data_IF_280858206686
#
_entry.id   IF_280858206686
#
_cell.length_a   1.000
_cell.length_b   1.000
_cell.length_c   1.000
_cell.angle_alpha   90.00
_cell.angle_beta   90.00
_cell.angle_gamma   90.00
#
_symmetry.space_group_name_H-M   'P 1'
#
loop_
_entity.id
_entity.type
_entity.pdbx_description
1 polymer ?
#
# COMPACT_ATOMS: atom_id res chain seq x y z
N UNK A 1 39.51 2.86 17.39
CA UNK A 1 40.40 3.24 18.05
C UNK A 1 39.74 1.54 19.03
N UNK A 2 40.12 0.36 17.96
CA UNK A 2 40.39 -0.97 18.95
C UNK A 2 40.74 -2.26 18.09
N UNK A 3 41.70 -1.09 17.35
CA UNK A 3 42.95 -2.80 16.70
C UNK A 3 42.05 -3.00 15.83
N UNK A 4 40.73 -3.34 15.67
CA UNK A 4 39.96 -4.07 14.68
C UNK A 4 38.57 -3.50 14.01
N UNK A 5 37.91 -4.30 13.41
CA UNK A 5 36.36 -3.34 12.67
C UNK A 5 35.37 -2.50 13.66
N UNK A 6 34.64 -1.06 13.58
CA UNK A 6 34.05 -0.90 14.49
C UNK A 6 32.73 -1.84 15.66
N UNK A 7 32.55 -2.66 14.40
CA UNK A 7 31.79 -3.85 14.66
C UNK A 7 32.04 -4.80 16.10
N UNK A 8 33.37 -5.02 15.81
CA UNK A 8 33.94 -6.04 16.79
C UNK A 8 34.45 -5.12 18.23
N UNK A 9 34.08 -3.75 18.06
CA UNK A 9 34.89 -3.03 19.27
C UNK A 9 34.23 -3.01 20.37
N UNK A 10 34.54 -3.99 21.24
CA UNK A 10 33.80 -3.71 22.79
C UNK A 10 34.89 -3.35 23.91
N UNK A 11 34.04 -2.84 24.76
CA UNK A 11 34.92 -1.84 25.80
C UNK A 11 36.31 -2.48 26.28
N UNK A 12 35.93 -3.74 26.56
CA UNK A 12 37.51 -4.37 26.83
C UNK A 12 38.55 -4.78 25.69
N UNK A 13 37.84 -4.56 24.40
CA UNK A 13 39.11 -4.37 23.57
C UNK A 13 39.91 -3.03 22.96
N UNK A 14 39.20 -2.40 23.24
CA UNK A 14 39.23 -0.48 23.03
C UNK A 14 40.25 -0.70 24.10
N UNK A 15 39.90 -0.42 25.35
CA UNK A 15 41.00 -0.53 26.52
C UNK A 15 42.40 -1.70 26.20
N UNK A 16 42.03 -2.73 26.03
CA UNK A 16 42.92 -3.60 25.33
C UNK A 16 44.57 -3.05 24.21
N UNK A 17 43.62 -2.52 23.49
CA UNK A 17 44.00 -1.76 22.06
C UNK A 17 45.06 -0.43 22.78
N UNK A 18 44.38 0.70 23.59
CA UNK A 18 45.00 1.64 24.73
C UNK A 18 46.02 1.35 25.52
N UNK A 19 46.04 0.20 26.11
CA UNK A 19 47.41 -0.54 26.90
C UNK A 19 47.98 -1.42 26.37
N UNK A 20 48.07 -1.25 24.97
CA UNK A 20 49.20 -2.40 23.96
C UNK A 20 50.46 -1.26 23.54
N UNK A 21 51.85 -1.34 24.12
CA UNK A 21 52.89 -0.56 23.38
C UNK A 21 52.40 -0.67 21.95
N UNK A 22 52.70 0.67 21.37
CA UNK A 22 52.55 0.92 20.12
C UNK A 22 52.94 2.50 19.71
N UNK A 23 54.14 2.54 19.18
CA UNK A 23 54.97 3.60 18.53
C UNK A 23 54.07 4.06 17.83
N UNK A 24 53.71 3.82 16.95
CA UNK A 24 52.70 4.76 15.38
C UNK A 24 51.15 5.54 16.00
N UNK A 25 50.49 4.94 17.44
CA UNK A 25 49.85 5.49 17.62
C UNK A 25 49.72 6.39 19.50
N UNK A 26 51.27 6.30 19.96
CA UNK A 26 51.63 7.19 20.62
C UNK A 26 51.38 6.05 21.79
N UNK A 27 51.55 5.25 22.01
CA UNK A 27 51.11 4.42 23.74
C UNK A 27 53.00 4.09 24.28
N UNK A 28 52.99 4.60 25.07
CA UNK A 28 54.76 4.54 25.66
C UNK A 28 54.91 3.87 26.25
N UNK A 29 54.14 3.01 26.94
CA UNK A 29 54.29 1.51 27.88
C UNK A 29 52.70 0.56 27.95
N UNK A 30 53.08 -0.31 28.33
CA UNK A 30 52.09 -1.80 28.13
C UNK A 30 51.30 -1.13 29.64
N UNK A 31 49.88 -1.52 29.62
CA UNK A 31 49.01 -1.17 30.43
C UNK A 31 48.03 -2.55 30.57
N UNK A 32 48.36 -3.25 31.72
CA UNK A 32 47.17 -4.80 31.48
C UNK A 32 45.96 -3.37 32.43
N UNK A 33 44.96 -3.47 31.84
CA UNK A 33 43.40 -3.23 32.53
C UNK A 33 42.58 -4.70 33.04
N UNK A 34 42.46 -4.77 33.79
CA UNK A 34 41.76 -5.60 34.77
C UNK A 34 40.35 -5.09 34.81
N UNK A 35 39.15 -5.58 34.12
CA UNK A 35 37.97 -5.00 34.36
C UNK A 35 37.20 -5.63 35.86
N UNK A 36 36.96 -5.01 36.98
CA UNK A 36 36.77 -5.49 38.23
C UNK A 36 35.07 -5.28 38.17
N UNK A 37 34.42 -6.72 38.14
CA UNK A 37 33.33 -6.91 38.00
C UNK A 37 32.77 -5.84 39.43
N UNK A 38 31.63 -5.35 39.46
CA UNK A 38 31.41 -4.68 40.69
C UNK A 38 30.49 -5.39 41.69
N UNK A 39 31.17 -5.97 42.39
CA UNK A 39 31.04 -7.01 43.78
C UNK A 39 30.86 -6.04 44.80
N UNK A 40 29.84 -6.18 45.42
CA UNK A 40 29.76 -5.26 46.66
C UNK A 40 30.61 -5.14 48.00
N UNK A 41 31.77 -6.35 47.99
CA UNK A 41 32.94 -6.51 48.90
C UNK A 41 34.36 -5.31 48.28
N UNK A 42 34.59 -5.70 47.20
CA UNK A 42 35.84 -5.16 46.64
C UNK A 42 35.73 -3.74 46.25
N UNK A 43 35.53 -2.75 46.70
CA UNK A 43 35.58 -1.06 46.46
C UNK A 43 37.46 -0.88 47.07
N UNK A 44 38.08 -1.69 47.51
CA UNK A 44 39.39 -1.23 48.09
C UNK A 44 40.57 -1.02 47.31
N UNK A 45 40.22 -1.21 46.25
CA UNK A 45 41.31 -1.15 45.00
C UNK A 45 41.37 -0.29 44.20
N UNK A 46 40.65 1.06 44.27
CA UNK A 46 40.59 1.89 44.06
C UNK A 46 40.51 2.88 44.54
N UNK A 47 40.57 3.36 45.78
CA UNK A 47 40.17 4.55 46.72
C UNK A 47 41.27 5.46 47.22
N UNK A 48 42.81 4.67 46.58
CA UNK A 48 43.93 5.41 47.02
C UNK A 48 44.68 6.34 46.70
N UNK A 49 43.93 7.28 45.49
CA UNK A 49 44.48 8.05 45.56
C UNK A 49 43.10 9.24 45.72
N UNK A 50 43.42 9.98 46.90
CA UNK A 50 42.15 10.77 47.51
C UNK A 50 42.78 12.36 46.97
N UNK A 51 42.67 12.83 45.60
CA UNK A 51 42.40 13.97 45.46
C UNK A 51 40.99 14.64 45.35
N UNK A 52 40.65 15.84 45.50
CA UNK A 52 39.26 16.39 46.10
C UNK A 52 38.13 16.20 44.94
N UNK A 53 37.24 15.66 45.22
CA UNK A 53 36.38 15.06 44.00
C UNK A 53 36.59 14.78 42.97
N UNK A 54 36.21 13.71 42.52
CA UNK A 54 36.04 13.23 41.51
C UNK A 54 34.33 14.36 40.68
N UNK A 55 35.27 15.22 40.31
CA UNK A 55 34.48 16.05 39.36
C UNK A 55 33.52 15.01 37.98
N UNK A 56 32.64 14.58 38.05
CA UNK A 56 31.36 14.65 36.91
C UNK A 56 32.03 15.55 35.93
N UNK A 57 32.86 14.05 35.13
CA UNK A 57 32.99 15.38 33.93
C UNK A 57 32.11 14.55 33.03
N UNK A 58 30.91 16.26 33.38
CA UNK A 58 29.71 16.62 32.45
C UNK A 58 30.66 17.00 30.73
N UNK A 59 30.84 15.87 29.81
CA UNK A 59 31.53 16.46 28.26
C UNK A 59 30.29 17.14 28.20
N UNK A 60 30.79 18.19 27.19
CA UNK A 60 29.97 19.14 26.30
C UNK A 60 28.80 18.13 25.61
N UNK A 61 27.43 18.47 25.57
CA UNK A 61 26.72 17.51 24.82
C UNK A 61 26.42 16.97 23.79
N UNK A 62 27.92 16.23 23.19
CA UNK A 62 27.96 15.48 21.81
C UNK A 62 27.14 14.28 22.08
N UNK A 63 25.86 14.77 21.17
CA UNK A 63 25.20 13.94 20.42
C UNK A 63 25.81 13.22 19.59
N UNK A 64 26.38 11.77 19.95
CA UNK A 64 26.48 10.41 18.75
C UNK A 64 25.18 10.45 17.99
N UNK A 65 24.81 10.65 17.03
CA UNK A 65 24.15 10.37 16.27
C UNK A 65 24.88 9.12 15.51
N UNK A 66 24.70 7.93 16.36
CA UNK A 66 25.24 7.02 15.49
C UNK A 66 23.75 6.60 14.22
N UNK A 67 24.30 6.30 12.96
CA UNK A 67 23.19 6.19 12.07
C UNK A 67 22.48 5.38 12.37
N UNK A 68 21.08 5.11 12.60
CA UNK A 68 20.72 4.41 13.40
C UNK A 68 19.64 4.02 11.60
N UNK A 69 19.73 2.78 11.66
CA UNK A 69 19.20 1.85 10.58
C UNK A 69 17.95 3.25 10.39
N UNK A 70 17.82 3.25 8.46
CA UNK A 70 16.50 4.36 8.19
C UNK A 70 15.18 3.33 9.03
N UNK A 71 14.31 3.95 10.31
CA UNK A 71 12.97 3.44 10.67
C UNK A 71 12.35 3.33 9.41
N UNK A 72 12.04 2.06 9.24
CA UNK A 72 10.96 1.50 7.97
C UNK A 72 9.79 2.05 8.84
N UNK A 73 8.65 2.52 8.23
CA UNK A 73 7.66 3.42 8.70
C UNK A 73 6.66 2.39 8.80
N UNK A 74 6.61 1.46 9.79
CA UNK A 74 5.37 0.45 10.42
C UNK A 74 4.43 0.79 10.27
N UNK A 75 3.69 2.01 9.42
CA UNK A 75 2.49 2.45 9.63
C UNK A 75 1.62 1.79 8.90
N UNK A 76 0.86 1.03 9.80
CA UNK A 76 -0.78 0.48 9.25
C UNK A 76 -1.34 1.70 8.81
N UNK A 77 -1.92 1.70 8.12
CA UNK A 77 -2.83 2.15 7.36
C UNK A 77 -4.25 2.79 8.76
N UNK A 78 -4.06 3.96 8.92
CA UNK A 78 -5.12 4.44 9.77
C UNK A 78 -5.67 5.94 9.44
N UNK A 79 -7.01 6.01 9.62
CA UNK A 79 -7.49 7.26 9.32
C UNK A 79 -8.58 7.61 10.66
N UNK A 80 -7.93 8.70 11.20
CA UNK A 80 -8.56 9.35 12.56
C UNK A 80 -8.58 8.47 13.69
N UNK A 81 -7.43 7.85 13.48
CA UNK A 81 -7.32 6.32 14.99
C UNK A 81 -7.79 5.34 14.82
N UNK A 82 -8.56 5.24 13.27
CA UNK A 82 -9.33 3.73 13.16
C UNK A 82 -9.01 3.12 12.00
N UNK A 83 -8.41 1.84 11.82
CA UNK A 83 -8.13 1.29 10.80
C UNK A 83 -8.56 0.83 9.50
N UNK A 84 -7.72 1.23 8.28
CA UNK A 84 -8.54 1.68 6.88
C UNK A 84 -9.22 0.48 6.72
N UNK A 85 -8.80 -0.81 6.99
CA UNK A 85 -9.66 -2.36 6.64
C UNK A 85 -11.18 -2.13 7.39
N UNK A 86 -10.84 -1.87 8.61
CA UNK A 86 -12.17 -1.98 9.44
C UNK A 86 -13.37 -1.29 8.33
N UNK A 87 -13.20 0.40 8.28
CA UNK A 87 -13.45 1.07 7.62
C UNK A 87 -13.79 0.62 6.07
N UNK A 88 -13.35 -0.03 5.20
CA UNK A 88 -13.84 -0.14 3.96
C UNK A 88 -14.64 -1.22 4.37
N UNK A 89 -13.96 -2.61 5.32
CA UNK A 89 -15.58 -3.31 5.36
C UNK A 89 -16.52 -3.09 5.89
N UNK A 90 -16.60 -2.12 7.28
CA UNK A 90 -18.07 -1.72 6.72
C UNK A 90 -18.89 -1.11 6.02
N UNK A 91 -18.37 -0.34 5.23
CA UNK A 91 -18.94 0.38 4.03
C UNK A 91 -19.27 -0.89 2.80
N UNK A 92 -18.18 -2.19 2.81
CA UNK A 92 -19.03 -3.06 1.85
C UNK A 92 -20.04 -3.86 2.27
N UNK A 93 -19.98 -4.32 3.91
CA UNK A 93 -20.73 -5.30 4.14
C UNK A 93 -22.14 -3.96 4.28
N UNK A 94 -21.86 -2.65 5.01
CA UNK A 94 -22.88 -1.83 4.98
C UNK A 94 -23.71 -1.63 3.49
N UNK A 95 -22.94 -2.07 2.46
CA UNK A 95 -23.49 -1.22 1.30
C UNK A 95 -23.93 -2.93 0.37
N UNK A 96 -23.48 -3.81 1.15
CA UNK A 96 -24.33 -4.99 0.95
C UNK A 96 -25.54 -5.18 1.21
N UNK A 97 -25.33 -5.01 2.81
CA UNK A 97 -26.63 -5.33 3.92
C UNK A 97 -27.83 -4.17 3.06
N UNK A 98 -27.60 -2.65 2.93
CA UNK A 98 -28.63 -2.03 2.44
C UNK A 98 -28.62 -2.97 0.72
N UNK A 99 -28.26 -2.80 -0.11
CA UNK A 99 -28.48 -3.64 -1.28
C UNK A 99 -29.44 -4.49 -0.96
N UNK A 100 -29.64 -5.82 -0.15
CA UNK A 100 -30.35 -6.89 0.48
C UNK A 100 -31.48 -6.21 0.66
N UNK A 101 -31.33 -5.23 1.62
CA UNK A 101 -32.61 -4.71 2.44
C UNK A 101 -33.57 -4.20 1.63
N UNK A 102 -32.79 -2.97 0.37
CA UNK A 102 -33.44 -2.47 -0.77
C UNK A 102 -33.85 -3.32 -1.50
N UNK A 103 -33.55 -4.75 -2.17
CA UNK A 103 -34.16 -5.44 -2.90
C UNK A 103 -35.24 -6.20 -1.99
N UNK A 104 -35.13 -6.52 -0.38
CA UNK A 104 -36.15 -7.31 0.04
C UNK A 104 -37.80 -6.18 0.27
N UNK A 105 -37.16 -4.88 0.60
CA UNK A 105 -38.00 -3.88 0.89
C UNK A 105 -38.49 -4.05 -0.55
N UNK A 106 -38.50 -3.77 -1.71
CA UNK A 106 -38.90 -3.80 -2.91
C UNK A 106 -39.80 -4.85 -3.22
N UNK A 107 -39.27 -6.21 -2.81
CA UNK A 107 -40.20 -6.63 -2.95
C UNK A 107 -41.41 -7.42 -1.60
N UNK A 108 -41.20 -6.69 -1.08
CA UNK A 108 -42.34 -6.61 -0.24
C UNK A 108 -43.38 -5.02 -0.02
N UNK A 109 -42.82 -4.37 -0.65
CA UNK A 109 -43.38 -3.29 -1.32
C UNK A 109 -44.34 -3.83 -2.17
N UNK A 110 -43.85 -4.71 -3.20
CA UNK A 110 -44.22 -4.89 -4.41
C UNK A 110 -45.50 -5.83 -3.93
N UNK A 111 -45.21 -6.66 -3.23
CA UNK A 111 -46.25 -7.48 -2.08
C UNK A 111 -47.36 -7.03 -1.94
N UNK A 112 -47.32 -5.84 -1.20
CA UNK A 112 -47.92 -5.19 -0.76
C UNK A 112 -48.77 -3.88 -1.39
N UNK A 113 -49.62 -4.74 -2.83
CA UNK A 113 -50.66 -4.08 -3.39
C UNK A 113 -52.17 -3.82 -2.66
N UNK A 114 -53.36 -2.94 -2.26
CA UNK A 114 -54.30 -3.20 -2.05
C UNK A 114 -54.97 -4.33 -2.51
N UNK A 115 -55.51 -5.23 -1.33
CA UNK A 115 -56.87 -6.10 -0.87
C UNK A 115 -57.79 -5.23 -1.22
N UNK A 116 -57.83 -4.50 -2.64
CA UNK A 116 -59.83 -4.63 -2.84
C UNK A 116 -60.48 -5.46 -3.60
N UNK A 117 -61.33 -6.70 -3.08
CA UNK A 117 -62.09 -7.68 -3.27
C UNK A 117 -62.52 -7.24 -4.15
N UNK A 118 -62.56 -8.09 -5.38
CA UNK A 118 -63.55 -8.87 -5.97
C UNK A 118 -63.29 -10.39 -6.79
N UNK A 119 -64.02 -10.89 -6.34
CA UNK A 119 -64.32 -12.26 -7.65
C UNK A 119 -63.52 -13.00 -8.32
N UNK A 120 -63.13 -14.15 -8.70
CA UNK A 120 -63.39 -15.69 -9.25
C UNK A 120 -63.18 -15.47 -10.57
N UNK A 121 -62.53 -16.10 -11.03
CA UNK A 121 -62.37 -17.37 -11.93
C UNK A 121 -61.04 -18.05 -12.23
N UNK A 122 -60.64 -19.27 -12.25
CA UNK A 122 -59.44 -19.85 -12.94
C UNK A 122 -58.21 -19.73 -12.51
N UNK A 123 -56.91 -20.68 -12.85
CA UNK A 123 -56.63 -21.39 -12.14
C UNK A 123 -54.44 -21.10 -11.86
N UNK A 124 -53.99 -21.33 -10.67
CA UNK A 124 -52.73 -22.22 -10.66
C UNK A 124 -51.98 -22.14 -11.51
N UNK A 125 -51.40 -20.55 -11.72
CA UNK A 125 -49.80 -20.14 -12.15
C UNK A 125 -49.79 -18.84 -11.40
N UNK A 126 -48.44 -18.85 -10.19
CA UNK A 126 -48.19 -17.77 -9.20
C UNK A 126 -48.16 -16.35 -10.02
N UNK A 127 -49.42 -15.45 -9.42
CA UNK A 127 -49.39 -14.22 -9.75
C UNK A 127 -48.63 -12.69 -9.07
N UNK A 128 -47.58 -13.00 -9.72
CA UNK A 128 -46.92 -11.45 -9.25
C UNK A 128 -47.87 -10.27 -10.03
N UNK A 129 -47.33 -9.13 -9.33
CA UNK A 129 -48.23 -8.08 -9.54
C UNK A 129 -48.23 -7.41 -10.64
N UNK A 130 -49.50 -7.73 -11.67
CA UNK A 130 -49.01 -7.84 -12.97
C UNK A 130 -48.88 -5.75 -13.70
N UNK A 131 -48.99 -4.84 -12.61
CA UNK A 131 -48.85 -3.79 -13.45
C UNK A 131 -47.11 -2.77 -13.36
N UNK A 132 -46.78 -3.39 -12.22
CA UNK A 132 -45.38 -3.21 -12.51
C UNK A 132 -44.18 -3.97 -12.66
N UNK A 133 -44.54 -5.46 -12.77
CA UNK A 133 -43.84 -6.36 -13.62
C UNK A 133 -44.30 -6.02 -15.36
N UNK A 134 -45.12 -5.77 -15.10
CA UNK A 134 -45.87 -5.32 -16.65
C UNK A 134 -44.56 -3.96 -17.25
N UNK A 135 -44.47 -2.89 -16.09
CA UNK A 135 -43.28 -1.90 -16.71
C UNK A 135 -42.02 -2.15 -16.97
N UNK A 136 -41.10 -3.51 -15.80
CA UNK A 136 -39.82 -3.71 -16.21
C UNK A 136 -39.93 -5.06 -17.24
N UNK A 137 -41.14 -5.79 -17.08
CA UNK A 137 -41.44 -6.75 -18.71
C UNK A 137 -41.19 -6.14 -19.43
N UNK A 138 -42.06 -4.99 -19.47
CA UNK A 138 -42.21 -4.08 -20.87
C UNK A 138 -40.94 -3.64 -21.09
N UNK A 139 -40.06 -2.82 -20.38
CA UNK A 139 -38.76 -2.90 -20.55
C UNK A 139 -37.79 -3.32 -20.93
N UNK A 140 -37.84 -4.53 -20.11
CA UNK A 140 -36.82 -5.95 -20.51
C UNK A 140 -37.24 -6.86 -22.20
N UNK A 141 -38.64 -6.85 -22.46
CA UNK A 141 -39.03 -7.36 -23.62
C UNK A 141 -38.48 -6.54 -24.72
N UNK A 142 -38.64 -4.87 -24.76
CA UNK A 142 -38.14 -3.80 -25.55
C UNK A 142 -37.31 -3.86 -25.69
N UNK A 143 -35.61 -3.96 -24.55
CA UNK A 143 -34.48 -4.07 -25.11
C UNK A 143 -33.99 -5.56 -25.45
N UNK A 144 -35.01 -6.38 -25.10
CA UNK A 144 -34.71 -8.12 -26.01
C UNK A 144 -35.17 -7.16 -27.62
N UNK A 145 -35.91 -6.77 -27.98
CA UNK A 145 -36.70 -7.31 -29.33
C UNK A 145 -35.61 -5.66 -29.66
N UNK A 146 -35.27 -4.91 -28.93
CA UNK A 146 -34.17 -3.86 -29.68
C UNK A 146 -32.98 -4.62 -30.12
N UNK A 147 -32.43 -5.46 -29.19
CA UNK A 147 -30.79 -6.11 -29.25
C UNK A 147 -31.68 -7.16 -30.52
N UNK A 148 -32.52 -7.77 -30.46
CA UNK A 148 -32.71 -8.33 -31.27
C UNK A 148 -32.40 -8.53 -32.90
N UNK A 149 -33.33 -7.23 -32.93
CA UNK A 149 -33.27 -6.51 -34.54
C UNK A 149 -31.99 -6.15 -35.08
N UNK A 150 -30.99 -5.51 -34.08
CA UNK A 150 -29.44 -4.72 -34.27
C UNK A 150 -28.80 -6.05 -34.16
N UNK A 151 -28.85 -7.34 -33.74
CA UNK A 151 -27.76 -8.11 -33.96
C UNK A 151 -28.71 -8.92 -34.87
N UNK A 152 -29.76 -9.10 -35.16
CA UNK A 152 -30.17 -9.42 -36.95
C UNK A 152 -29.31 -9.00 -38.19
N UNK A 153 -29.65 -7.83 -37.87
CA UNK A 153 -29.24 -6.62 -38.60
C UNK A 153 -27.95 -6.41 -39.25
N UNK A 154 -27.23 -6.63 -37.96
CA UNK A 154 -25.73 -6.84 -38.06
C UNK A 154 -25.49 -8.24 -38.26
N UNK A 155 -25.52 -9.35 -37.63
CA UNK A 155 -25.42 -10.63 -38.66
C UNK A 155 -26.16 -10.59 -40.16
N UNK A 156 -27.09 -9.95 -40.38
CA UNK A 156 -27.34 -10.32 -42.04
C UNK A 156 -26.59 -9.17 -43.01
N UNK A 157 -25.78 -8.17 -42.62
CA UNK A 157 -24.75 -7.48 -43.17
C UNK A 157 -23.58 -8.39 -42.99
N UNK A 158 -23.24 -8.65 -42.03
CA UNK A 158 -21.95 -10.00 -42.21
C UNK A 158 -22.00 -11.00 -43.16
N UNK A 159 -23.08 -11.68 -43.14
CA UNK A 159 -23.47 -13.01 -43.81
C UNK A 159 -23.73 -12.27 -45.33
N UNK A 160 -24.51 -11.03 -45.62
CA UNK A 160 -24.64 -10.60 -47.46
C UNK A 160 -23.52 -9.63 -47.86
N UNK A 161 -22.32 -9.59 -47.05
CA UNK A 161 -21.02 -9.21 -47.57
C UNK A 161 -19.95 -9.67 -46.44
N UNK A 162 -19.67 -10.81 -46.72
CA UNK A 162 -18.48 -10.65 -45.34
C UNK A 162 -17.22 -10.51 -45.48
N UNK A 163 -16.78 -10.68 -47.09
CA UNK A 163 -15.42 -9.82 -47.61
C UNK A 163 -15.55 -8.44 -46.98
N UNK A 164 -16.48 -7.31 -47.63
CA UNK A 164 -16.20 -6.03 -46.97
C UNK A 164 -16.10 -5.89 -44.98
N UNK A 165 -16.64 -6.58 -44.59
CA UNK A 165 -16.71 -6.61 -43.37
C UNK A 165 -15.35 -6.75 -42.89
N UNK A 166 -14.75 -7.98 -43.44
CA UNK A 166 -13.50 -8.77 -42.73
C UNK A 166 -12.31 -7.62 -43.12
N UNK A 167 -12.28 -7.22 -44.18
CA UNK A 167 -11.94 -5.85 -44.70
C UNK A 167 -11.67 -4.58 -44.08
N UNK A 168 -13.05 -4.50 -43.59
CA UNK A 168 -13.11 -3.59 -42.79
C UNK A 168 -12.34 -3.51 -41.57
N UNK A 169 -12.49 -4.59 -40.85
CA UNK A 169 -12.17 -5.37 -39.47
C UNK A 169 -10.17 -5.20 -39.41
N UNK A 170 -10.21 -6.10 -40.75
CA UNK A 170 -8.20 -5.90 -40.68
C UNK A 170 -8.31 -4.52 -41.08
N UNK A 171 -8.38 -3.66 -41.79
CA UNK A 171 -7.94 -2.29 -42.15
C UNK A 171 -7.89 -1.48 -40.74
N UNK A 172 -8.67 -1.45 -39.66
CA UNK A 172 -9.37 -1.21 -38.85
C UNK A 172 -8.18 -1.61 -37.71
N UNK A 173 -8.20 -2.63 -37.28
CA UNK A 173 -7.10 -3.53 -36.55
C UNK A 173 -5.42 -2.85 -37.10
N UNK A 174 -5.04 -2.95 -38.18
CA UNK A 174 -3.44 -2.31 -39.08
C UNK A 174 -3.67 -0.97 -38.56
N UNK A 175 -4.44 0.09 -38.57
CA UNK A 175 -4.67 0.73 -38.38
C UNK A 175 -4.45 1.14 -36.71
N UNK A 176 -4.92 0.51 -35.95
CA UNK A 176 -4.72 0.59 -34.12
C UNK A 176 -3.46 -0.24 -34.20
N UNK A 177 -3.12 -1.39 -34.88
CA UNK A 177 -0.92 -2.16 -34.62
C UNK A 177 -0.15 -0.86 -35.12
N UNK A 178 -0.78 -0.11 -35.85
CA UNK A 178 0.75 0.98 -36.49
C UNK A 178 0.79 1.88 -35.35
N UNK A 179 -0.26 2.46 -34.28
CA UNK A 179 -0.24 2.95 -33.10
C UNK A 179 0.90 2.18 -31.62
N UNK A 180 0.93 0.98 -32.34
CA UNK A 180 2.34 0.59 -31.62
C UNK A 180 3.31 0.97 -32.15
N UNK A 181 3.94 0.86 -32.99
CA UNK A 181 5.29 2.08 -33.70
C UNK A 181 5.72 2.90 -33.06
N UNK A 182 4.82 3.64 -32.35
CA UNK A 182 4.61 5.25 -31.96
C UNK A 182 4.79 4.89 -30.07
N UNK A 183 4.59 3.44 -29.69
CA UNK A 183 4.48 3.53 -28.18
C UNK A 183 6.00 3.62 -27.83
N UNK A 184 6.58 4.79 -26.78
CA UNK A 184 7.62 4.71 -25.84
C UNK A 184 7.50 3.84 -24.68
N UNK A 185 7.89 2.79 -24.69
CA UNK A 185 8.62 2.10 -22.74
C UNK A 185 9.30 2.62 -22.49
N UNK A 186 9.04 3.37 -20.76
CA UNK A 186 9.79 3.75 -19.81
C UNK A 186 10.17 2.88 -19.18
N UNK A 187 11.66 2.45 -19.03
CA UNK A 187 12.11 1.52 -18.26
C UNK A 187 12.81 2.13 -17.01
N UNK A 188 12.53 3.27 -16.82
CA UNK A 188 13.49 3.97 -15.49
C UNK A 188 12.09 3.67 -14.19
N UNK A 189 12.50 2.87 -13.41
CA UNK A 189 11.55 2.43 -12.02
C UNK A 189 11.48 3.69 -11.06
N UNK A 190 12.22 5.03 -11.47
CA UNK A 190 11.91 5.69 -10.85
C UNK A 190 10.78 6.50 -11.43
N UNK A 191 10.58 6.60 -12.88
CA UNK A 191 9.61 7.47 -13.63
C UNK A 191 7.77 6.13 -13.16
N UNK A 192 8.72 4.92 -13.17
CA UNK A 192 7.37 4.01 -12.84
C UNK A 192 6.14 4.16 -11.57
N UNK A 193 7.50 4.20 -10.51
CA UNK A 193 6.90 3.88 -9.26
C UNK A 193 6.90 5.33 -8.32
N UNK A 194 6.77 6.62 -8.89
CA UNK A 194 6.53 8.05 -8.39
C UNK A 194 6.21 9.13 -9.57
N UNK A 195 4.70 9.19 -9.50
CA UNK A 195 4.16 10.39 -9.85
C UNK A 195 4.78 11.41 -10.21
N UNK A 196 4.83 12.00 -11.71
CA UNK A 196 5.81 13.24 -12.09
C UNK A 196 5.64 14.55 -10.60
N UNK A 197 4.88 14.52 -10.56
CA UNK A 197 3.86 15.64 -9.50
C UNK A 197 4.06 15.25 -8.00
N UNK A 198 4.85 14.43 -7.85
CA UNK A 198 4.54 13.88 -6.21
C UNK A 198 5.93 14.68 -5.43
N UNK A 199 5.49 15.41 -4.30
CA UNK A 199 6.69 15.91 -3.70
C UNK A 199 7.90 15.06 -3.38
N UNK A 200 8.06 14.02 -3.23
CA UNK A 200 9.20 13.30 -3.08
C UNK A 200 10.47 13.17 -4.49
N UNK A 201 9.23 13.94 -5.77
CA UNK A 201 10.17 13.66 -6.96
C UNK A 201 10.68 14.82 -7.15
N UNK A 202 9.73 16.37 -6.78
CA UNK A 202 10.05 17.51 -7.00
C UNK A 202 11.61 17.97 -5.77
N UNK A 203 11.75 16.97 -4.88
CA UNK A 203 12.55 17.21 -3.89
C UNK A 203 13.53 16.15 -4.48
N UNK A 204 13.55 15.55 -4.78
CA UNK A 204 15.03 14.71 -5.14
C UNK A 204 15.08 15.13 -6.42
N UNK A 205 14.56 15.52 -7.55
CA UNK A 205 15.36 16.90 -8.89
C UNK A 205 15.74 17.95 -7.74
N UNK A 206 15.36 18.39 -7.12
CA UNK A 206 16.06 20.02 -6.37
C UNK A 206 17.10 19.52 -5.92
N UNK A 207 17.33 18.68 -4.99
CA UNK A 207 18.68 17.65 -4.73
C UNK A 207 19.51 17.28 -5.59
N UNK A 208 18.97 16.54 -6.79
CA UNK A 208 19.94 16.16 -7.37
C UNK A 208 20.49 17.30 -8.54
N UNK A 209 20.09 18.17 -8.79
CA UNK A 209 20.45 19.94 -9.12
C UNK A 209 21.39 20.16 -8.66
N UNK A 210 21.54 20.17 -7.45
CA UNK A 210 22.10 21.29 -6.28
C UNK A 210 23.59 20.53 -5.61
N UNK A 211 23.53 19.26 -5.89
CA UNK A 211 24.18 18.27 -5.27
C UNK A 211 24.66 17.01 -6.16
N UNK A 212 24.02 17.09 -7.17
CA UNK A 212 24.95 15.71 -8.15
C UNK A 212 24.01 14.54 -7.53
#
# INVERSE_FOLDING_TARGET
>A
MCGASVMECTVSRWFSFMGTYNEDVGVPFHIEFVPIAASPYNQQSLDTLSTPAARSIQPPSTRVHVCSEAAHPGEKCQIASIDCMLILSLFGFGGLCFAVLFLAAMHYGLKKGPDNDLSDFKPAAGTLDDTDLGTIDTLGSWIESQLELICAHYGQLCAKRPLTVFTFGMLTALLCSSGLFFVRFTTDPVELWSSRTSRARSEKTFFDSKFG
#
